data_IF_599924695136
#
_entry.id   IF_599924695136
#
_cell.length_a   1.000
_cell.length_b   1.000
_cell.length_c   1.000
_cell.angle_alpha   90.00
_cell.angle_beta   90.00
_cell.angle_gamma   90.00
#
_symmetry.space_group_name_H-M   'P 1'
#
loop_
_entity.id
_entity.type
_entity.pdbx_description
1 polymer ?
#
# COMPACT_ATOMS: atom_id res chain seq x y z
N UNK A 1 40.47 17.40 75.68
CA UNK A 1 41.28 16.08 74.37
C UNK A 1 40.86 15.49 73.28
N UNK A 2 41.70 15.45 72.25
CA UNK A 2 41.25 15.54 70.81
C UNK A 2 41.42 13.77 71.18
N UNK A 3 40.27 13.02 70.42
CA UNK A 3 40.11 12.03 70.19
C UNK A 3 40.54 11.49 68.77
N UNK A 4 41.91 11.04 68.60
CA UNK A 4 41.96 10.97 66.78
C UNK A 4 42.19 9.47 67.28
N UNK A 5 41.18 8.85 66.15
CA UNK A 5 41.11 7.46 66.04
C UNK A 5 40.85 7.01 64.15
N UNK A 6 42.33 7.51 63.85
CA UNK A 6 43.34 6.79 63.17
C UNK A 6 43.05 4.92 63.50
N UNK A 7 42.07 4.68 63.26
CA UNK A 7 42.45 3.07 63.48
C UNK A 7 41.89 2.81 61.58
N UNK A 8 42.92 2.55 60.81
CA UNK A 8 43.45 1.72 59.62
C UNK A 8 42.88 0.23 59.91
N UNK A 9 41.93 0.04 59.69
CA UNK A 9 41.11 -1.17 59.80
C UNK A 9 41.39 -1.88 57.96
N UNK A 10 42.49 -2.42 57.82
CA UNK A 10 43.15 -3.20 56.74
C UNK A 10 42.30 -4.18 56.43
N UNK A 11 41.54 -3.32 55.78
CA UNK A 11 40.18 -5.25 54.87
C UNK A 11 40.92 -5.78 54.44
N UNK A 12 40.77 -7.17 54.60
CA UNK A 12 41.31 -8.04 53.97
C UNK A 12 40.95 -7.76 52.45
N UNK A 13 41.88 -8.11 51.25
CA UNK A 13 41.23 -8.15 50.05
C UNK A 13 40.56 -9.32 49.70
N UNK A 14 39.38 -8.71 49.67
CA UNK A 14 38.19 -10.02 48.91
C UNK A 14 39.13 -10.73 47.71
N UNK A 15 39.39 -11.97 47.65
CA UNK A 15 39.88 -12.90 46.77
C UNK A 15 38.26 -13.36 45.95
N UNK A 16 38.00 -12.69 44.82
CA UNK A 16 37.31 -12.73 43.64
C UNK A 16 37.02 -14.16 43.20
N UNK A 17 35.95 -15.75 43.52
CA UNK A 17 36.06 -16.74 42.78
C UNK A 17 36.38 -17.03 41.42
N UNK A 18 37.35 -17.97 40.96
CA UNK A 18 37.76 -18.05 39.52
C UNK A 18 36.35 -17.85 38.37
N UNK A 19 35.40 -18.28 39.41
CA UNK A 19 33.81 -18.55 38.79
C UNK A 19 33.44 -17.00 38.60
N UNK A 20 33.54 -16.05 39.09
CA UNK A 20 33.45 -14.70 38.90
C UNK A 20 33.87 -14.00 38.22
N UNK A 21 35.32 -14.85 37.71
CA UNK A 21 36.15 -13.99 36.97
C UNK A 21 35.79 -14.54 35.18
N UNK A 22 34.81 -15.05 35.02
CA UNK A 22 34.71 -15.42 33.91
C UNK A 22 33.26 -14.47 33.56
N UNK A 23 33.25 -13.57 33.34
CA UNK A 23 32.60 -12.34 33.00
C UNK A 23 32.42 -12.78 31.64
N UNK A 24 31.01 -13.37 30.77
CA UNK A 24 30.40 -13.58 29.40
C UNK A 24 30.70 -11.92 29.34
N UNK A 25 31.78 -11.44 28.20
CA UNK A 25 31.66 -9.85 27.89
C UNK A 25 30.64 -9.77 26.46
N UNK A 26 29.15 -9.40 27.44
CA UNK A 26 28.10 -8.96 26.16
C UNK A 26 29.11 -8.20 25.38
N UNK A 27 29.02 -8.51 23.73
CA UNK A 27 29.30 -7.21 23.22
C UNK A 27 28.62 -5.58 23.58
N UNK A 28 29.75 -4.50 23.41
CA UNK A 28 29.05 -3.23 23.64
C UNK A 28 28.00 -3.16 22.89
N UNK A 29 27.10 -3.04 23.06
CA UNK A 29 25.67 -3.00 21.67
C UNK A 29 24.94 -4.42 21.70
N UNK A 30 24.96 -5.11 21.93
CA UNK A 30 24.41 -6.29 22.46
C UNK A 30 22.86 -6.08 22.65
N UNK A 31 21.50 -5.46 21.92
CA UNK A 31 20.49 -5.28 22.48
C UNK A 31 19.88 -6.95 22.45
N UNK A 32 19.27 -7.19 24.05
CA UNK A 32 18.76 -8.43 24.45
C UNK A 32 17.62 -8.98 22.80
N UNK A 33 18.07 -10.08 21.98
CA UNK A 33 17.15 -10.26 21.12
C UNK A 33 15.84 -11.32 22.21
N UNK A 34 15.02 -10.40 22.28
CA UNK A 34 13.68 -11.36 22.43
C UNK A 34 12.41 -11.07 21.52
N UNK A 35 13.04 -11.52 20.37
CA UNK A 35 11.91 -12.00 19.51
C UNK A 35 10.85 -12.83 19.59
N UNK A 36 9.41 -11.13 20.28
CA UNK A 36 8.20 -11.66 20.50
C UNK A 36 7.81 -12.66 19.66
N UNK A 37 6.76 -13.86 20.20
CA UNK A 37 6.15 -14.84 19.04
C UNK A 37 4.76 -14.12 18.37
N UNK A 38 5.07 -14.57 17.06
CA UNK A 38 3.52 -13.87 16.37
C UNK A 38 2.44 -14.56 16.48
N UNK A 39 1.71 -13.55 17.16
CA UNK A 39 0.27 -14.17 17.58
C UNK A 39 -0.52 -14.94 16.71
N UNK A 40 -1.18 -16.20 17.25
CA UNK A 40 -1.82 -17.12 16.67
C UNK A 40 -3.10 -16.84 16.14
N UNK A 41 -3.69 -15.53 16.95
CA UNK A 41 -5.55 -14.84 16.85
C UNK A 41 -5.01 -13.77 15.82
N UNK A 42 -5.64 -13.09 15.04
CA UNK A 42 -5.99 -11.99 14.49
C UNK A 42 -6.33 -11.15 14.81
N UNK A 43 -7.43 -10.87 16.13
CA UNK A 43 -8.06 -10.40 17.39
C UNK A 43 -6.64 -9.80 18.38
N UNK A 44 -5.40 -10.53 18.62
CA UNK A 44 -3.93 -10.52 19.45
C UNK A 44 -3.64 -9.54 18.36
N UNK A 45 -3.15 -9.57 17.00
CA UNK A 45 -2.51 -8.74 16.17
C UNK A 45 -3.31 -7.54 16.28
N UNK A 46 -4.51 -7.16 15.69
CA UNK A 46 -5.07 -6.07 15.88
C UNK A 46 -5.31 -5.38 17.35
N UNK A 47 -5.30 -5.95 18.55
CA UNK A 47 -5.04 -5.35 19.40
C UNK A 47 -3.40 -5.05 19.48
N UNK A 48 -2.50 -5.43 19.44
CA UNK A 48 -1.16 -5.53 19.69
C UNK A 48 -0.74 -4.52 18.34
N UNK A 49 -1.36 -4.12 17.63
CA UNK A 49 -0.87 -2.90 16.64
C UNK A 49 -1.36 -1.41 17.36
N UNK A 50 -1.58 -1.32 18.72
CA UNK A 50 -1.96 -0.48 19.43
C UNK A 50 -1.06 -0.33 20.88
N UNK A 51 0.07 -1.48 20.72
CA UNK A 51 1.19 -1.21 21.41
C UNK A 51 2.23 0.21 21.35
N UNK A 52 2.89 0.40 22.23
CA UNK A 52 3.60 2.13 22.07
C UNK A 52 4.97 1.73 23.20
N UNK A 53 4.87 0.74 23.79
CA UNK A 53 6.05 0.40 24.61
C UNK A 53 7.12 -0.95 24.20
N UNK A 54 6.41 -1.82 23.77
CA UNK A 54 7.20 -3.27 22.95
C UNK A 54 7.03 -2.84 22.34
N UNK A 55 8.19 -2.33 21.22
CA UNK A 55 8.67 -2.98 19.78
C UNK A 55 8.32 -4.05 19.42
N UNK A 56 8.73 -5.15 19.45
CA UNK A 56 8.77 -6.55 19.46
C UNK A 56 7.56 -7.06 19.41
N UNK A 57 6.59 -6.61 20.25
CA UNK A 57 5.33 -7.72 20.35
C UNK A 57 4.67 -6.69 19.09
N UNK A 58 4.66 -5.29 18.68
CA UNK A 58 4.24 -4.60 17.56
C UNK A 58 4.58 -4.98 16.41
N UNK A 59 6.10 -5.26 16.13
CA UNK A 59 6.65 -6.07 14.69
C UNK A 59 5.64 -7.29 14.39
N UNK A 60 6.35 -8.68 15.55
CA UNK A 60 5.56 -9.08 15.81
C UNK A 60 4.37 -9.64 15.48
N UNK A 61 3.50 -8.64 15.45
CA UNK A 61 1.68 -8.93 15.23
C UNK A 61 1.48 -8.19 13.70
N UNK A 62 3.11 -6.89 12.89
CA UNK A 62 2.40 -6.55 12.13
C UNK A 62 3.14 -6.93 10.99
N UNK A 63 4.09 -7.83 11.39
CA UNK A 63 4.40 -8.67 10.41
C UNK A 63 3.81 -10.42 9.94
N UNK A 64 3.63 -10.47 11.42
CA UNK A 64 2.06 -11.67 11.21
C UNK A 64 1.13 -11.49 10.30
N UNK A 65 0.72 -10.52 10.42
CA UNK A 65 -0.72 -9.60 10.04
C UNK A 65 -1.22 -9.72 8.67
N UNK A 66 -0.26 -9.48 7.75
CA UNK A 66 -0.80 -10.05 5.76
C UNK A 66 -0.92 -11.41 5.63
N UNK A 67 -0.45 -12.13 6.57
CA UNK A 67 -0.73 -13.38 5.80
C UNK A 67 -1.92 -14.04 6.70
N UNK A 68 -2.11 -13.70 7.86
CA UNK A 68 -3.37 -13.78 8.52
C UNK A 68 -4.66 -13.56 7.73
N UNK A 69 -4.74 -12.18 7.43
CA UNK A 69 -5.68 -11.53 6.36
C UNK A 69 -5.90 -12.29 5.00
N UNK A 70 -4.60 -12.49 4.45
CA UNK A 70 -5.05 -13.29 3.07
C UNK A 70 -5.54 -14.85 3.49
N UNK A 71 -5.30 -15.70 4.17
CA UNK A 71 -6.09 -16.95 5.07
C UNK A 71 -7.10 -16.77 5.26
N UNK A 72 -7.93 -15.71 5.51
CA UNK A 72 -8.74 -15.25 6.30
C UNK A 72 -9.04 -16.04 8.00
N UNK A 73 -8.26 -15.60 8.49
CA UNK A 73 -8.23 -15.85 10.05
C UNK A 73 -9.15 -15.95 10.22
N UNK A 74 -9.67 -16.70 11.30
CA UNK A 74 -11.03 -16.50 12.19
C UNK A 74 -10.98 -15.69 12.90
N UNK A 75 -12.24 -14.96 12.59
CA UNK A 75 -12.45 -13.53 13.39
C UNK A 75 -12.28 -11.99 12.80
N UNK A 76 -11.41 -12.63 11.07
CA UNK A 76 -11.34 -10.95 10.77
C UNK A 76 -12.21 -10.55 9.97
N UNK A 77 -13.35 -11.72 9.76
CA UNK A 77 -14.65 -10.57 9.24
C UNK A 77 -15.43 -9.79 9.84
N UNK A 78 -15.25 -10.13 11.22
CA UNK A 78 -15.58 -8.78 12.20
C UNK A 78 -15.22 -7.76 12.29
N UNK A 79 -13.74 -7.90 12.54
CA UNK A 79 -12.59 -6.59 12.64
C UNK A 79 -12.51 -6.27 11.59
N UNK A 80 -12.50 -6.31 10.13
CA UNK A 80 -11.94 -6.23 9.03
C UNK A 80 -12.24 -4.93 8.61
N UNK A 81 -13.16 -4.22 8.94
CA UNK A 81 -13.50 -2.65 9.02
C UNK A 81 -12.76 -1.96 9.67
N UNK A 82 -12.91 -2.36 11.05
CA UNK A 82 -11.95 -1.97 12.04
C UNK A 82 -10.18 -1.67 12.13
N UNK A 83 -10.16 -2.76 11.62
CA UNK A 83 -8.79 -3.37 11.12
C UNK A 83 -8.14 -2.52 9.75
N UNK A 84 -8.60 -2.27 8.76
CA UNK A 84 -8.67 -1.43 7.37
C UNK A 84 -8.74 0.24 8.48
N UNK A 85 -9.53 0.69 9.06
CA UNK A 85 -9.55 2.26 9.42
C UNK A 85 -8.27 1.88 10.46
N UNK A 86 -7.68 1.22 11.30
CA UNK A 86 -6.68 1.12 12.38
C UNK A 86 -5.54 1.39 11.10
N UNK A 87 -4.84 0.57 10.46
CA UNK A 87 -4.11 0.23 9.40
C UNK A 87 -3.73 1.79 8.65
N UNK A 88 -5.41 2.65 8.29
CA UNK A 88 -5.00 3.95 7.70
C UNK A 88 -4.59 4.92 8.78
N UNK A 89 -4.58 4.91 9.92
CA UNK A 89 -4.41 5.76 11.19
C UNK A 89 -3.26 5.20 11.66
N UNK A 90 -2.20 4.04 11.35
CA UNK A 90 -1.05 3.36 12.13
C UNK A 90 -0.01 4.58 11.44
N UNK A 91 0.64 4.92 12.44
CA UNK A 91 2.03 5.68 12.59
C UNK A 91 3.45 4.76 12.94
N UNK A 92 4.01 5.20 12.07
CA UNK A 92 5.66 3.69 12.40
C UNK A 92 6.15 4.67 13.71
N UNK A 93 5.93 3.88 14.59
CA UNK A 93 6.68 4.92 16.34
C UNK A 93 7.66 4.09 16.69
N UNK A 94 8.05 2.81 15.82
CA UNK A 94 9.07 2.17 16.35
C UNK A 94 10.15 2.19 15.29
N UNK A 95 10.38 3.33 14.23
CA UNK A 95 11.00 2.75 13.06
C UNK A 95 11.21 1.76 12.32
N UNK A 96 10.17 1.52 12.36
CA UNK A 96 9.89 -0.29 11.94
C UNK A 96 10.24 -0.82 10.46
N UNK A 97 10.95 -1.67 10.17
CA UNK A 97 11.78 -1.85 8.93
C UNK A 97 10.08 -1.92 7.93
N UNK A 98 10.43 -1.38 6.79
CA UNK A 98 9.77 -1.48 5.66
C UNK A 98 8.10 -1.37 5.91
N UNK A 99 8.23 -0.35 7.17
CA UNK A 99 6.84 0.02 7.45
C UNK A 99 5.82 0.28 6.37
N UNK A 100 6.02 1.43 5.38
CA UNK A 100 4.87 1.92 4.72
C UNK A 100 4.69 0.58 3.97
N UNK A 101 5.63 -0.17 3.34
CA UNK A 101 5.46 -1.23 2.32
C UNK A 101 4.20 -1.98 3.10
N UNK A 102 4.58 -2.83 4.19
CA UNK A 102 4.22 -3.76 4.63
C UNK A 102 2.58 -3.10 5.02
N UNK A 103 2.41 -2.22 5.79
CA UNK A 103 1.05 -1.08 6.26
C UNK A 103 0.35 -1.29 4.80
N UNK A 104 0.68 -0.64 3.87
CA UNK A 104 0.23 -0.36 2.06
C UNK A 104 -0.31 -1.85 1.91
N UNK A 105 0.54 -3.01 1.72
CA UNK A 105 0.07 -4.53 1.53
C UNK A 105 -1.05 -5.30 2.45
N UNK A 106 -0.92 -4.90 3.83
CA UNK A 106 -1.66 -4.91 4.17
C UNK A 106 -3.26 -4.49 3.93
N UNK A 107 -3.29 -3.50 4.01
CA UNK A 107 -4.23 -2.90 3.45
C UNK A 107 -4.78 -2.51 1.96
N UNK A 108 -4.16 -3.09 1.14
CA UNK A 108 -4.51 -3.61 0.03
C UNK A 108 -5.07 -5.58 0.38
N UNK A 109 -4.49 -6.33 1.30
CA UNK A 109 -4.74 -7.79 1.62
C UNK A 109 -6.37 -7.39 2.12
N UNK A 110 -6.54 -6.02 2.85
CA UNK A 110 -7.82 -6.34 3.41
C UNK A 110 -9.03 -5.87 2.21
N UNK A 111 -8.74 -5.24 1.59
CA UNK A 111 -9.27 -4.67 0.53
C UNK A 111 -9.79 -5.76 -0.65
N UNK A 112 -8.97 -6.70 -0.97
CA UNK A 112 -8.67 -7.90 -1.47
C UNK A 112 -9.77 -8.93 -1.44
N UNK A 113 -9.43 -9.34 0.17
CA UNK A 113 -10.52 -10.16 1.10
C UNK A 113 -11.93 -10.11 1.81
N UNK A 114 -12.48 -8.50 1.78
CA UNK A 114 -13.54 -7.88 1.72
C UNK A 114 -13.97 -7.10 0.77
N UNK A 115 -14.47 -7.68 0.06
CA UNK A 115 -15.35 -6.06 -0.83
C UNK A 115 -15.88 -5.23 -0.39
N UNK A 116 -17.15 -5.71 1.10
CA UNK A 116 -17.93 -4.81 1.51
C UNK A 116 -16.98 -3.45 1.73
N UNK A 117 -15.44 -3.52 1.85
CA UNK A 117 -14.67 -2.28 2.82
C UNK A 117 -14.84 -1.46 1.31
N UNK A 118 -14.32 -2.07 0.50
CA UNK A 118 -13.66 -1.83 -0.56
C UNK A 118 -14.30 -0.36 -1.56
N UNK A 119 -15.83 -0.16 -1.40
CA UNK A 119 -16.45 1.00 -2.00
C UNK A 119 -15.70 2.65 -1.36
N UNK A 120 -15.73 2.23 -0.15
CA UNK A 120 -15.26 3.70 1.14
C UNK A 120 -13.97 3.95 0.45
N UNK A 121 -12.41 2.77 -0.03
CA UNK A 121 -11.79 2.93 -0.11
C UNK A 121 -11.39 3.49 -1.88
N UNK A 122 -12.34 2.71 -2.65
CA UNK A 122 -12.42 3.39 -4.02
C UNK A 122 -12.39 4.70 -4.66
N UNK A 123 -13.26 5.37 -3.06
CA UNK A 123 -13.75 6.66 -3.33
C UNK A 123 -12.58 7.43 -2.98
N UNK A 124 -11.92 7.07 -1.73
CA UNK A 124 -10.44 7.80 -1.86
C UNK A 124 -9.50 7.51 -2.87
N UNK A 125 -9.51 5.85 -3.93
CA UNK A 125 -8.75 6.24 -5.09
C UNK A 125 -9.15 7.31 -6.18
N UNK A 126 -10.09 7.71 -6.17
CA UNK A 126 -10.63 8.29 -7.32
C UNK A 126 -10.52 9.99 -5.97
N UNK A 127 -10.25 10.45 -5.00
CA UNK A 127 -9.66 12.00 -4.54
C UNK A 127 -8.25 11.53 -4.81
N UNK A 128 -8.07 11.12 -4.79
CA UNK A 128 -6.06 11.19 -4.87
C UNK A 128 -5.61 10.77 -6.52
N UNK A 129 -6.40 10.19 -7.11
CA UNK A 129 -6.24 10.32 -8.57
C UNK A 129 -6.74 11.73 -9.46
N UNK A 130 -7.84 12.67 -8.87
CA UNK A 130 -7.77 13.77 -9.00
C UNK A 130 -6.78 14.80 -8.35
N UNK A 131 -6.33 14.65 -7.09
CA UNK A 131 -5.20 15.09 -6.47
C UNK A 131 -3.96 15.47 -7.68
N UNK A 132 -3.77 13.86 -7.89
CA UNK A 132 -2.88 14.06 -8.98
C UNK A 132 -2.84 14.74 -10.13
N UNK A 133 -3.83 14.86 -11.56
CA UNK A 133 -4.13 15.39 -11.82
C UNK A 133 -4.08 17.30 -12.17
N UNK A 134 -4.72 17.60 -10.58
CA UNK A 134 -3.88 18.96 -10.30
C UNK A 134 -2.95 19.08 -10.11
N UNK A 135 -1.84 18.22 -9.45
CA UNK A 135 -0.59 18.55 -8.96
C UNK A 135 0.30 18.13 -10.17
N UNK A 136 -0.13 17.75 -11.61
CA UNK A 136 0.47 17.80 -12.66
C UNK A 136 1.76 18.18 -12.94
N UNK A 137 1.84 19.56 -12.46
CA UNK A 137 3.11 20.73 -12.46
C UNK A 137 4.51 20.44 -11.14
N UNK A 138 3.42 19.59 -10.49
CA UNK A 138 4.36 19.52 -9.25
C UNK A 138 5.43 18.79 -9.36
N UNK A 139 6.85 18.90 -8.96
CA UNK A 139 8.25 17.91 -8.96
C UNK A 139 7.75 16.59 -8.33
N UNK A 140 6.86 16.22 -7.21
CA UNK A 140 6.64 15.04 -7.05
C UNK A 140 5.37 14.41 -7.50
N UNK A 141 4.77 14.46 -8.87
CA UNK A 141 4.25 13.95 -9.04
C UNK A 141 4.29 12.70 -10.05
N UNK A 142 5.67 12.76 -10.16
CA UNK A 142 6.10 11.28 -10.72
C UNK A 142 6.23 10.38 -9.53
N UNK A 143 6.51 10.19 -8.47
CA UNK A 143 6.47 9.64 -7.33
C UNK A 143 5.13 9.28 -6.43
N UNK A 144 4.21 10.23 -6.92
CA UNK A 144 2.81 10.11 -6.75
C UNK A 144 2.00 8.96 -7.99
N UNK A 145 2.29 9.53 -9.02
CA UNK A 145 1.69 8.41 -9.88
C UNK A 145 2.08 6.97 -10.24
N UNK A 146 3.79 7.04 -9.12
CA UNK A 146 4.21 5.21 -9.46
C UNK A 146 3.43 4.91 -7.92
N UNK A 147 3.61 6.06 -7.48
CA UNK A 147 3.21 4.96 -5.82
C UNK A 147 1.55 4.52 -5.85
N UNK A 148 0.59 5.35 -7.01
CA UNK A 148 -0.69 5.34 -7.05
C UNK A 148 -0.99 3.81 -7.77
N UNK A 149 -0.10 3.72 -9.05
CA UNK A 149 -0.32 2.40 -9.78
C UNK A 149 0.10 1.66 -9.64
N UNK A 150 1.27 1.27 -8.06
CA UNK A 150 1.62 0.01 -7.28
C UNK A 150 0.60 0.22 -6.04
N UNK A 151 -0.29 0.81 -5.66
CA UNK A 151 -1.89 0.42 -4.92
C UNK A 151 -2.58 -0.21 -5.26
N UNK A 152 -2.82 0.70 -7.01
CA UNK A 152 -4.17 0.35 -7.22
C UNK A 152 -4.40 -1.33 -8.24
N UNK A 153 -2.80 -2.08 -8.59
CA UNK A 153 -2.24 -2.61 -9.22
C UNK A 153 -2.71 -4.02 -9.05
N UNK A 154 -3.34 -3.90 -7.78
CA UNK A 154 -3.84 -5.50 -7.32
C UNK A 154 -5.38 -5.03 -6.85
N UNK A 155 -5.74 -4.19 -7.27
CA UNK A 155 -7.48 -3.97 -7.16
C UNK A 155 -8.11 -4.40 -8.59
N UNK A 156 -6.90 -4.57 -9.79
CA UNK A 156 -7.36 -5.03 -11.27
C UNK A 156 -8.54 -6.07 -11.16
N UNK A 157 -8.58 -6.63 -10.62
CA UNK A 157 -9.69 -7.90 -10.67
C UNK A 157 -10.32 -8.07 -9.40
N UNK A 158 -10.64 -7.18 -8.77
CA UNK A 158 -11.58 -6.75 -7.78
C UNK A 158 -13.20 -7.27 -8.44
N UNK A 159 -13.99 -8.08 -7.56
CA UNK A 159 -14.92 -8.29 -8.12
C UNK A 159 -16.18 -7.38 -8.15
N UNK A 160 -16.09 -6.30 -7.40
CA UNK A 160 -16.97 -5.34 -7.28
C UNK A 160 -16.51 -4.27 -8.37
N UNK A 161 -17.71 -3.78 -9.18
CA UNK A 161 -17.36 -2.81 -10.54
C UNK A 161 -17.21 -2.01 -10.15
N UNK A 162 -17.28 -0.94 -9.15
CA UNK A 162 -16.94 0.34 -8.62
C UNK A 162 -15.17 0.68 -8.13
N UNK A 163 -15.12 -0.52 -7.48
CA UNK A 163 -13.50 -0.41 -6.95
C UNK A 163 -13.06 -0.93 -8.73
N UNK A 164 -12.83 -1.32 -9.73
CA UNK A 164 -12.43 -1.48 -11.13
C UNK A 164 -12.20 -0.31 -11.85
N UNK A 165 -13.68 0.78 -11.52
CA UNK A 165 -13.96 1.73 -12.94
C UNK A 165 -12.63 2.74 -11.56
N UNK A 166 -12.32 2.60 -10.49
CA UNK A 166 -11.77 3.12 -9.48
C UNK A 166 -10.21 3.40 -10.25
N UNK A 167 -10.43 1.96 -10.60
CA UNK A 167 -8.41 1.42 -11.16
C UNK A 167 -8.67 2.23 -12.63
N UNK A 168 -9.14 2.28 -13.11
CA UNK A 168 -8.85 2.69 -14.49
C UNK A 168 -8.80 4.47 -13.92
N UNK A 169 -9.87 5.00 -13.60
CA UNK A 169 -9.59 6.44 -13.72
C UNK A 169 -8.23 6.69 -12.78
N UNK A 170 -7.98 6.28 -11.85
CA UNK A 170 -6.25 6.49 -11.50
C UNK A 170 -5.51 6.26 -12.70
N UNK A 171 -5.19 4.87 -13.86
CA UNK A 171 -4.35 4.91 -14.44
C UNK A 171 -4.45 5.87 -15.65
N UNK A 172 -5.64 6.62 -15.90
CA UNK A 172 -6.02 7.33 -16.62
C UNK A 172 -5.41 9.38 -16.04
N UNK A 173 -6.00 9.32 -15.04
CA UNK A 173 -4.91 10.29 -14.29
C UNK A 173 -3.77 10.26 -14.40
N UNK A 174 -3.04 9.23 -14.42
CA UNK A 174 -1.37 9.01 -14.03
C UNK A 174 -1.06 9.15 -15.55
N UNK A 175 -2.02 9.08 -16.84
CA UNK A 175 -1.30 9.44 -18.02
C UNK A 175 -1.65 10.95 -18.67
N UNK A 176 -2.17 11.69 -17.93
CA UNK A 176 -2.56 12.98 -17.76
C UNK A 176 -1.56 13.66 -17.28
N UNK A 177 -1.54 13.26 -15.66
CA UNK A 177 -0.52 14.03 -15.02
C UNK A 177 1.16 14.29 -15.10
N UNK A 178 1.54 12.73 -15.30
CA UNK A 178 3.10 12.27 -16.06
C UNK A 178 3.17 13.11 -17.04
N UNK A 179 4.56 13.38 -17.44
CA UNK A 179 4.77 14.15 -18.92
C UNK A 179 4.91 13.42 -20.04
N UNK A 180 4.48 13.36 -20.81
CA UNK A 180 5.02 12.27 -22.14
C UNK A 180 6.72 11.71 -22.20
N UNK A 181 7.61 12.10 -21.84
CA UNK A 181 8.97 11.98 -21.92
C UNK A 181 9.52 10.94 -20.78
N UNK A 182 9.07 11.23 -19.39
CA UNK A 182 8.87 10.44 -18.13
C UNK A 182 7.88 9.36 -18.43
N UNK A 183 6.69 9.05 -18.48
CA UNK A 183 5.63 8.64 -18.89
C UNK A 183 6.04 6.67 -19.27
N UNK A 184 6.66 7.19 -20.46
CA UNK A 184 7.24 5.94 -21.49
C UNK A 184 8.37 5.20 -20.83
N UNK A 185 9.26 6.09 -20.35
CA UNK A 185 10.19 5.61 -19.01
C UNK A 185 10.01 4.98 -18.06
N UNK A 186 8.79 5.24 -17.11
CA UNK A 186 8.70 4.73 -16.08
C UNK A 186 7.53 3.54 -16.03
N UNK A 187 6.82 3.98 -17.31
CA UNK A 187 5.50 2.62 -17.22
C UNK A 187 5.26 2.40 -18.29
N UNK A 188 6.22 2.41 -19.74
CA UNK A 188 6.50 2.00 -20.99
C UNK A 188 5.75 0.14 -21.03
N UNK A 189 6.65 -0.55 -19.60
CA UNK A 189 6.58 -1.85 -19.99
C UNK A 189 5.51 -2.01 -19.19
N UNK A 190 4.43 -1.51 -18.32
CA UNK A 190 2.63 -1.87 -18.18
C UNK A 190 1.86 -1.53 -18.68
N UNK A 191 1.83 -0.12 -19.14
CA UNK A 191 0.90 0.40 -19.56
C UNK A 191 0.26 -0.65 -20.86
N UNK A 192 1.03 -1.22 -21.70
CA UNK A 192 0.06 -2.29 -22.45
C UNK A 192 -1.00 -3.27 -21.49
N UNK A 193 -0.22 -3.87 -20.41
CA UNK A 193 -1.49 -3.85 -19.69
C UNK A 193 -2.80 -3.64 -19.16
N UNK A 194 -2.73 -2.10 -19.01
CA UNK A 194 -3.24 -1.47 -18.51
C UNK A 194 -4.27 -1.00 -19.84
N UNK A 195 -3.90 -1.25 -20.89
CA UNK A 195 -4.77 -0.76 -22.31
C UNK A 195 -5.66 -2.11 -22.22
N UNK A 196 -5.11 -2.93 -22.62
CA UNK A 196 -5.62 -4.52 -22.64
C UNK A 196 -6.77 -4.93 -22.03
N UNK A 197 -6.32 -4.53 -20.55
CA UNK A 197 -7.12 -4.54 -19.23
C UNK A 197 -8.75 -3.55 -19.43
N UNK A 198 -8.03 -2.45 -20.15
CA UNK A 198 -9.32 -1.40 -20.07
C UNK A 198 -10.05 -1.89 -21.19
N UNK A 199 -9.87 -2.21 -21.92
CA UNK A 199 -10.58 -2.78 -23.38
C UNK A 199 -11.50 -3.52 -22.93
N UNK A 200 -10.77 -4.80 -22.42
CA UNK A 200 -11.84 -6.16 -21.90
C UNK A 200 -13.04 -5.05 -20.96
N UNK A 201 -12.38 -4.77 -20.12
CA UNK A 201 -13.70 -3.48 -19.25
C UNK A 201 -14.54 -3.05 -20.50
N UNK A 202 -14.10 -2.48 -21.19
CA UNK A 202 -15.26 -2.01 -21.95
C UNK A 202 -16.40 -3.05 -22.77
N UNK A 203 -15.37 -3.64 -23.45
CA UNK A 203 -16.16 -4.76 -24.12
C UNK A 203 -17.33 -5.92 -23.02
N UNK A 204 -16.71 -6.00 -22.00
CA UNK A 204 -17.79 -6.57 -20.77
C UNK A 204 -18.99 -5.64 -19.94
N UNK A 205 -18.59 -4.59 -20.47
CA UNK A 205 -19.32 -3.57 -20.23
C UNK A 205 -20.85 -3.00 -21.41
N UNK A 206 -20.00 -3.28 -22.84
CA UNK A 206 -21.03 -3.42 -23.73
C UNK A 206 -21.73 -4.65 -24.27
N UNK A 207 -21.26 -5.73 -23.40
CA UNK A 207 -22.04 -7.24 -23.79
C UNK A 207 -23.05 -7.09 -22.65
N UNK A 208 -22.87 -6.69 -21.64
CA UNK A 208 -24.07 -6.24 -20.45
C UNK A 208 -24.88 -5.39 -21.32
N UNK A 209 -24.59 -4.35 -21.57
CA UNK A 209 -25.83 -3.41 -21.76
C UNK A 209 -26.39 -3.92 -23.64
N UNK A 210 -25.55 -4.62 -24.03
CA UNK A 210 -25.96 -5.23 -24.98
C UNK A 210 -27.16 -5.97 -24.86
N UNK A 211 -27.00 -7.03 -23.56
CA UNK A 211 -27.68 -7.68 -23.13
C UNK A 211 -28.87 -7.32 -22.24
N UNK A 212 -28.95 -6.48 -21.46
CA UNK A 212 -29.97 -5.51 -21.31
C UNK A 212 -30.82 -4.66 -22.39
N UNK A 213 -30.57 -4.28 -23.46
CA UNK A 213 -31.02 -3.36 -24.26
C UNK A 213 -32.01 -4.83 -24.85
N UNK A 214 -31.32 -5.57 -25.23
CA UNK A 214 -32.50 -7.26 -25.27
C UNK A 214 -33.29 -7.69 -24.16
N UNK A 215 -33.42 -7.45 -23.39
CA UNK A 215 -33.68 -7.64 -21.99
C UNK A 215 -34.65 -6.65 -21.86
N UNK A 216 -34.66 -5.27 -22.68
CA UNK A 216 -35.48 -4.42 -21.93
C UNK A 216 -36.48 -3.58 -20.87
N UNK A 217 -34.92 -3.82 -19.86
CA UNK A 217 -35.15 -3.22 -18.57
C UNK A 217 -33.93 -2.05 -18.28
N UNK A 218 -34.40 -1.08 -17.47
CA UNK A 218 -34.25 -0.01 -16.93
C UNK A 218 -32.86 0.79 -17.03
N UNK A 219 -33.31 2.28 -16.64
CA UNK A 219 -31.90 2.96 -17.16
C UNK A 219 -31.36 3.84 -15.60
N UNK A 220 -31.28 2.75 -14.71
CA UNK A 220 -30.37 3.16 -13.38
C UNK A 220 -29.32 3.14 -13.13
N UNK A 221 -27.97 2.18 -13.74
CA UNK A 221 -27.09 1.92 -13.92
C UNK A 221 -25.91 2.44 -14.79
N UNK A 222 -26.12 3.60 -15.75
CA UNK A 222 -25.78 4.18 -16.95
C UNK A 222 -24.40 5.17 -16.94
N UNK A 223 -24.82 5.96 -15.42
CA UNK A 223 -23.64 6.67 -15.04
C UNK A 223 -22.62 6.01 -15.09
N UNK A 224 -21.68 5.00 -14.23
CA UNK A 224 -20.77 3.84 -13.94
C UNK A 224 -20.23 3.44 -15.12
N UNK A 225 -21.12 3.09 -16.46
CA UNK A 225 -20.79 2.62 -17.55
C UNK A 225 -20.58 3.11 -18.30
N UNK A 226 -21.02 4.57 -18.26
CA UNK A 226 -20.66 6.16 -19.24
C UNK A 226 -19.43 6.06 -18.71
N UNK A 227 -19.41 6.45 -17.08
CA UNK A 227 -17.95 6.77 -16.97
C UNK A 227 -16.59 5.91 -17.21
N UNK A 228 -16.73 4.31 -17.27
CA UNK A 228 -15.72 3.54 -17.87
C UNK A 228 -15.72 3.54 -19.25
N UNK A 229 -16.73 3.76 -20.30
CA UNK A 229 -16.38 3.62 -21.57
C UNK A 229 -15.99 5.17 -21.50
N UNK A 230 -16.25 6.54 -21.36
CA UNK A 230 -15.43 7.63 -21.34
C UNK A 230 -14.18 7.67 -20.79
N UNK A 231 -14.13 7.07 -19.89
CA UNK A 231 -12.61 6.65 -19.26
C UNK A 231 -11.54 6.07 -20.54
N UNK A 232 -12.44 5.08 -20.84
CA UNK A 232 -11.45 3.88 -21.95
C UNK A 232 -11.46 4.59 -23.23
N UNK A 233 -12.49 5.54 -23.64
CA UNK A 233 -12.53 6.35 -24.57
C UNK A 233 -11.49 7.44 -24.45
N UNK A 234 -11.10 8.21 -23.61
CA UNK A 234 -10.72 9.31 -22.97
C UNK A 234 -9.08 8.32 -22.85
N UNK A 235 -8.69 7.47 -22.35
CA UNK A 235 -7.43 6.90 -22.46
C UNK A 235 -7.19 5.93 -23.78
N UNK A 236 -7.68 5.81 -24.80
CA UNK A 236 -7.84 5.27 -26.11
C UNK A 236 -7.42 6.54 -27.00
N UNK A 237 -8.08 7.21 -26.85
CA UNK A 237 -8.10 9.09 -27.63
C UNK A 237 -6.11 9.54 -27.37
N UNK A 238 -6.17 9.64 -25.73
CA UNK A 238 -5.01 10.04 -25.65
C UNK A 238 -4.14 9.33 -25.88
N UNK A 239 -3.90 7.74 -26.18
CA UNK A 239 -2.79 7.18 -26.75
C UNK A 239 -2.60 7.03 -28.08
N UNK A 240 -4.31 7.34 -28.66
CA UNK A 240 -4.01 7.85 -30.28
C UNK A 240 -3.64 8.80 -30.59
N UNK A 241 -3.79 10.18 -29.50
CA UNK A 241 -3.41 11.16 -29.45
C UNK A 241 -1.74 11.42 -29.58
N UNK A 242 -1.27 10.13 -28.43
CA UNK A 242 0.30 10.63 -28.39
C UNK A 242 0.96 10.37 -29.10
N UNK A 243 -0.17 8.73 -30.09
CA UNK A 243 0.47 8.43 -30.77
C UNK A 243 0.73 8.70 -32.30
N UNK A 244 -0.18 9.83 -32.36
CA UNK A 244 -0.12 10.67 -33.68
C UNK A 244 0.97 11.82 -33.58
N UNK A 245 0.88 12.89 -32.27
CA UNK A 245 1.93 13.78 -31.85
C UNK A 245 3.75 13.12 -32.27
N UNK A 246 3.59 11.59 -31.85
CA UNK A 246 4.65 11.43 -31.80
C UNK A 246 5.33 10.83 -33.36
N UNK A 247 4.32 10.59 -34.24
CA UNK A 247 4.89 10.46 -35.05
C UNK A 247 4.93 11.79 -36.10
N UNK A 248 4.46 12.44 -35.99
CA UNK A 248 4.74 14.23 -36.56
C UNK A 248 6.31 14.07 -35.67
N UNK A 249 6.76 14.04 -34.33
CA UNK A 249 7.73 14.71 -33.48
C UNK A 249 9.01 13.47 -34.30
N UNK A 250 8.35 11.99 -34.57
CA UNK A 250 10.10 11.10 -34.82
C UNK A 250 10.05 11.48 -36.45
N UNK A 251 9.13 11.67 -37.16
CA UNK A 251 9.43 12.64 -38.77
C UNK A 251 10.01 14.11 -38.82
N UNK A 252 10.55 14.52 -37.77
CA UNK A 252 10.68 15.46 -37.82
C UNK A 252 12.19 15.70 -37.46
N UNK A 253 12.48 14.54 -36.52
CA UNK A 253 13.98 14.02 -35.97
C UNK A 253 14.61 13.76 -36.78
N UNK A 254 13.85 12.62 -37.38
CA UNK A 254 14.65 11.59 -38.87
C UNK A 254 14.50 12.57 -40.13
N UNK A 255 14.32 13.60 -40.25
CA UNK A 255 14.25 14.23 -41.79
C UNK A 255 14.96 15.96 -41.73
N UNK A 256 15.48 16.32 -39.93
CA UNK A 256 16.78 17.06 -40.11
C UNK A 256 18.13 15.92 -40.08
#
# INVERSE_FOLDING_TARGET
QAVDSDDEDDFPAYEVPESEKNFEVVPDGAEPERKATAPYYIRDCYEQLSEKEKYEVFEAAFFALNEMIRRKAIGFVDIASSLAKKLVYLEDKFSTKDFENVRKQCLISCLVMRPEIAPKLARLIYCVSDILQKAANAPTVVKMATSLADVVAPLKFHPDAFVRSSVLFAYFSITLAVPDGVFFELFGNVVRGWIEWSTMCADDVDSSDQQRKIAGAIRCENEAADLVKFTVLALLLLISFLSQQKLAKFSSVVLS
#
